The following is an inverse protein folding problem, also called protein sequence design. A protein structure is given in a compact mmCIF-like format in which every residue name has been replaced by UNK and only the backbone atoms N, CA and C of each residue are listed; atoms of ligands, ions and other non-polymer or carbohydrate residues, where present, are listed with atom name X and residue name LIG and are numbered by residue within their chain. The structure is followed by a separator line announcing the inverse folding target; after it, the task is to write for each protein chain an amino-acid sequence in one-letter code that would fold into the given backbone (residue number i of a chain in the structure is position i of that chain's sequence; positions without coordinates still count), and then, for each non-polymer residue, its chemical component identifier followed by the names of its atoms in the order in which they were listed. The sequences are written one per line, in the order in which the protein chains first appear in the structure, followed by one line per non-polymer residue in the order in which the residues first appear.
data_IF_165425662387
#
_entry.id   IF_165425662387
#
_cell.length_a   1.000
_cell.length_b   1.000
_cell.length_c   1.000
_cell.angle_alpha   90.00
_cell.angle_beta   90.00
_cell.angle_gamma   90.00
#
_symmetry.space_group_name_H-M   'P 1'
#
loop_
_entity.id
_entity.type
_entity.pdbx_description
1 polymer ?
#
# COMPACT_ATOMS: atom_id res chain seq x y z
N UNK A 1 -10.22 -8.06 2.41
CA UNK A 1 -9.12 -6.81 3.31
C UNK A 1 -9.52 -7.70 4.97
N UNK A 2 -8.52 -6.82 5.18
CA UNK A 2 -8.53 -7.24 7.12
C UNK A 2 -7.94 -5.78 7.44
N UNK A 3 -8.69 -6.03 8.73
CA UNK A 3 -8.88 -4.43 9.59
C UNK A 3 -7.66 -4.74 10.82
N UNK A 4 -6.23 -4.16 11.06
CA UNK A 4 -5.58 -4.50 11.97
C UNK A 4 -5.51 -3.43 12.85
N UNK A 5 -4.80 -4.05 14.35
CA UNK A 5 -4.92 -2.74 15.14
C UNK A 5 -3.66 -2.56 16.17
N UNK A 6 -3.69 -1.50 16.08
CA UNK A 6 -2.21 -1.13 16.83
C UNK A 6 -2.04 -0.43 18.14
N UNK A 7 -1.34 -1.01 19.34
CA UNK A 7 -1.09 -0.37 20.69
C UNK A 7 -1.14 1.47 19.94
N UNK A 8 -2.40 2.58 21.14
CA UNK A 8 -2.18 3.72 20.82
C UNK A 8 -0.67 4.20 21.69
N UNK A 9 0.15 3.20 22.46
CA UNK A 9 1.03 3.91 23.30
C UNK A 9 2.39 3.25 22.65
N UNK A 10 2.86 2.11 22.30
CA UNK A 10 3.73 1.56 21.96
C UNK A 10 3.70 1.80 19.93
N UNK A 11 2.47 1.58 19.82
CA UNK A 11 2.56 1.11 18.43
C UNK A 11 2.87 -0.28 17.82
N UNK A 12 2.74 -0.90 18.95
CA UNK A 12 2.79 -2.53 18.49
C UNK A 12 1.71 -3.00 17.96
N UNK A 13 1.82 -3.81 17.08
CA UNK A 13 0.49 -4.62 15.81
C UNK A 13 0.15 -5.77 17.16
N UNK A 14 -1.20 -5.85 16.92
CA UNK A 14 -2.32 -6.36 18.15
C UNK A 14 -2.25 -7.61 17.04
N UNK A 15 -2.12 -9.04 17.21
CA UNK A 15 -2.65 -10.04 16.09
C UNK A 15 -3.59 -10.92 16.80
N UNK A 16 -3.54 -10.86 18.14
CA UNK A 16 -5.12 -11.53 18.37
C UNK A 16 -6.49 -10.84 18.11
N UNK A 17 -7.76 -11.36 18.16
CA UNK A 17 -9.10 -10.70 18.17
C UNK A 17 -9.27 -9.83 19.09
N UNK A 18 -9.42 -8.84 19.33
CA UNK A 18 -9.36 -7.70 20.66
C UNK A 18 -10.62 -7.71 21.12
N UNK A 19 -11.72 -8.56 20.68
CA UNK A 19 -13.33 -8.04 21.10
C UNK A 19 -13.35 -7.99 22.59
N UNK A 20 -12.56 -8.92 23.42
CA UNK A 20 -12.73 -8.30 24.63
C UNK A 20 -11.64 -7.70 25.84
N UNK A 21 -10.62 -6.94 24.57
CA UNK A 21 -9.56 -6.51 24.89
C UNK A 21 -8.52 -7.12 25.83
N UNK A 22 -7.04 -6.39 25.35
CA UNK A 22 -6.00 -7.45 25.49
C UNK A 22 -5.03 -6.30 26.47
N UNK A 23 -4.16 -7.12 27.55
CA UNK A 23 -2.95 -6.10 27.62
C UNK A 23 -1.81 -6.56 26.53
N UNK A 24 -1.54 -5.05 26.43
CA UNK A 24 -0.08 -5.25 25.21
C UNK A 24 1.03 -5.52 26.46
N UNK A 25 2.45 -5.86 25.28
CA UNK A 25 3.34 -5.90 25.74
C UNK A 25 4.06 -4.95 26.43
N UNK A 26 3.71 -3.29 25.90
CA UNK A 26 4.18 -2.93 26.86
C UNK A 26 3.15 -2.02 28.26
N UNK A 27 2.29 -3.20 28.70
CA UNK A 27 1.39 -3.44 29.59
C UNK A 27 -0.02 -2.26 29.66
N UNK A 28 0.04 -1.83 28.18
CA UNK A 28 -1.57 -1.11 28.20
C UNK A 28 -2.39 -1.68 27.75
N UNK A 29 -3.77 -1.60 28.30
CA UNK A 29 -4.66 -2.03 27.91
C UNK A 29 -5.52 -1.58 27.01
N UNK A 30 -5.59 -2.21 25.20
CA UNK A 30 -6.16 -2.11 24.56
C UNK A 30 -7.74 -3.09 24.34
N UNK A 31 -8.16 -1.69 23.57
CA UNK A 31 -9.67 -3.01 23.13
C UNK A 31 -10.01 -2.29 21.97
N UNK A 32 -10.75 -3.30 20.89
CA UNK A 32 -11.33 -3.04 19.61
C UNK A 32 -12.06 -1.47 19.76
N UNK A 33 -13.18 -1.42 20.96
CA UNK A 33 -14.02 -0.25 20.86
C UNK A 33 -12.73 1.09 21.06
N UNK A 34 -12.10 1.15 21.91
CA UNK A 34 -10.97 1.88 22.04
C UNK A 34 -10.17 2.30 20.67
N UNK A 35 -9.42 1.60 20.78
CA UNK A 35 -8.38 1.56 19.32
C UNK A 35 -9.42 2.44 18.15
N UNK A 36 -10.64 1.48 17.73
CA UNK A 36 -11.39 1.68 16.65
C UNK A 36 -11.68 3.46 16.44
N UNK A 37 -11.73 3.95 18.24
CA UNK A 37 -12.61 5.29 18.09
C UNK A 37 -11.47 6.04 18.22
N UNK A 38 -10.32 5.55 18.54
CA UNK A 38 -9.23 6.30 18.74
C UNK A 38 -8.01 6.56 17.27
N UNK A 39 -8.48 5.53 15.95
CA UNK A 39 -8.22 5.45 14.92
C UNK A 39 -6.37 4.64 14.82
N UNK A 40 -6.59 3.97 16.13
CA UNK A 40 -5.50 3.21 16.09
C UNK A 40 -5.71 1.68 15.78
N UNK A 41 -5.92 1.97 13.88
CA UNK A 41 -5.89 0.45 12.90
C UNK A 41 -5.48 1.14 11.59
N UNK A 42 -5.17 -0.04 10.81
CA UNK A 42 -4.67 0.21 9.29
C UNK A 42 -5.49 -0.98 8.74
N UNK A 43 -5.71 -0.99 7.29
CA UNK A 43 -6.46 -1.59 6.77
C UNK A 43 -5.75 -2.52 5.71
N UNK A 44 -5.31 -3.82 6.13
CA UNK A 44 -4.34 -4.64 5.28
C UNK A 44 -4.88 -5.60 4.12
N UNK A 45 -4.66 -5.33 2.76
CA UNK A 45 -4.82 -5.47 1.42
C UNK A 45 -3.55 -6.47 1.17
N UNK A 46 -4.02 -7.67 0.88
CA UNK A 46 -3.08 -8.70 0.70
C UNK A 46 -2.88 -8.50 -0.92
N UNK A 47 -1.44 -7.95 -1.16
CA UNK A 47 -1.19 -8.20 -2.60
C UNK A 47 -1.43 -9.41 -3.34
N UNK A 48 -0.68 -10.60 -2.83
CA UNK A 48 -1.28 -11.57 -3.72
C UNK A 48 -2.84 -11.91 -4.09
N UNK A 49 -3.80 -11.46 -3.15
CA UNK A 49 -4.82 -11.80 -3.11
C UNK A 49 -5.56 -11.05 -4.43
N UNK A 50 -5.19 -9.77 -4.52
CA UNK A 50 -5.50 -8.35 -5.51
C UNK A 50 -4.91 -8.91 -6.80
N UNK A 51 -3.56 -9.28 -6.60
CA UNK A 51 -3.26 -10.05 -8.39
C UNK A 51 -3.60 -11.10 -8.45
N UNK A 52 -4.31 -12.70 -7.66
CA UNK A 52 -5.34 -13.16 -7.99
C UNK A 52 -6.59 -13.08 -8.49
N UNK A 53 -7.07 -11.74 -8.16
CA UNK A 53 -8.24 -10.68 -8.73
C UNK A 53 -7.89 -10.64 -9.78
N UNK A 54 -7.03 -9.93 -10.36
CA UNK A 54 -6.80 -9.34 -11.40
C UNK A 54 -6.79 -10.15 -12.49
N UNK A 55 -5.50 -11.58 -12.11
CA UNK A 55 -5.05 -12.43 -13.21
C UNK A 55 -6.71 -13.76 -13.68
N UNK A 56 -7.67 -13.66 -12.43
CA UNK A 56 -8.86 -14.40 -12.28
C UNK A 56 -9.75 -13.67 -13.56
N UNK A 57 -9.28 -12.29 -14.21
CA UNK A 57 -10.58 -11.59 -14.95
C UNK A 57 -9.93 -11.43 -16.21
N UNK A 58 -9.90 -12.66 -17.42
CA UNK A 58 -9.58 -12.38 -18.54
C UNK A 58 -9.76 -11.03 -19.56
N UNK A 59 -10.36 -10.12 -19.19
CA UNK A 59 -10.83 -8.69 -20.13
C UNK A 59 -9.36 -8.12 -19.39
N UNK A 60 -9.00 -8.16 -18.17
CA UNK A 60 -7.83 -6.90 -17.24
C UNK A 60 -6.49 -7.85 -17.76
N UNK A 61 -6.47 -9.24 -17.74
CA UNK A 61 -5.51 -10.44 -18.04
C UNK A 61 -4.87 -9.86 -19.61
N UNK A 62 -5.89 -9.62 -20.43
CA UNK A 62 -5.57 -9.21 -21.90
C UNK A 62 -5.09 -7.72 -21.82
N UNK A 63 -5.51 -6.97 -20.98
CA UNK A 63 -5.15 -5.71 -21.29
C UNK A 63 -3.86 -5.32 -20.40
N UNK A 64 -3.24 -6.24 -19.35
CA UNK A 64 -1.41 -6.14 -18.62
C UNK A 64 -0.77 -6.11 -20.66
N UNK A 65 0.09 -5.73 -20.04
CA UNK A 65 1.81 -5.46 -21.04
C UNK A 65 2.05 -6.63 -20.73
N UNK A 66 2.03 -8.06 -21.81
CA UNK A 66 2.91 -9.01 -21.14
C UNK A 66 4.57 -9.27 -21.72
N UNK A 67 5.05 -8.11 -21.80
CA UNK A 67 6.42 -8.21 -22.42
C UNK A 67 6.69 -6.22 -21.97
N UNK A 68 7.66 -6.33 -21.48
CA UNK A 68 8.48 -4.96 -21.13
C UNK A 68 9.86 -4.90 -21.45
N UNK A 69 10.31 -3.89 -22.34
CA UNK A 69 11.91 -3.57 -22.26
C UNK A 69 11.90 -2.52 -21.53
N UNK A 70 11.22 -2.19 -20.60
CA UNK A 70 11.60 -0.57 -20.21
C UNK A 70 12.25 -0.85 -18.97
N UNK A 71 13.55 -0.74 -18.52
CA UNK A 71 13.93 -0.38 -17.02
C UNK A 71 13.64 0.13 -16.00
N UNK A 72 12.86 0.53 -14.99
CA UNK A 72 12.00 1.38 -14.47
C UNK A 72 12.86 3.00 -14.28
N UNK A 73 12.04 3.77 -15.13
CA UNK A 73 12.31 5.52 -15.45
C UNK A 73 12.74 5.78 -14.18
N UNK A 74 13.62 5.72 -13.48
CA UNK A 74 14.31 6.70 -12.32
C UNK A 74 14.83 8.14 -13.59
N UNK A 75 14.66 8.32 -14.19
CA UNK A 75 15.10 9.48 -14.54
C UNK A 75 14.43 10.76 -14.85
N UNK A 76 13.75 11.60 -14.24
CA UNK A 76 12.75 12.40 -14.65
C UNK A 76 12.42 13.09 -16.17
N UNK A 77 13.96 13.35 -16.66
CA UNK A 77 13.45 13.69 -18.64
C UNK A 77 13.47 12.81 -19.29
N UNK A 78 12.64 11.32 -19.00
CA UNK A 78 12.48 10.32 -19.68
C UNK A 78 10.98 10.20 -19.38
N UNK A 79 10.59 10.61 -18.32
CA UNK A 79 9.44 10.88 -17.95
C UNK A 79 8.49 11.92 -18.42
N UNK A 80 9.42 12.97 -18.14
CA UNK A 80 8.63 14.44 -19.13
C UNK A 80 8.35 13.63 -20.79
N UNK A 81 9.26 13.24 -21.36
CA UNK A 81 9.23 12.88 -22.22
C UNK A 81 7.51 11.78 -22.74
N UNK A 82 8.12 11.29 -21.76
CA UNK A 82 6.60 9.93 -21.93
C UNK A 82 5.17 10.86 -22.06
N UNK A 83 5.17 11.86 -20.83
CA UNK A 83 4.62 12.95 -20.63
C UNK A 83 3.64 13.52 -22.46
N UNK A 84 4.73 14.05 -22.20
CA UNK A 84 4.70 14.84 -24.09
C UNK A 84 4.27 14.18 -24.59
N UNK A 85 4.43 13.16 -25.14
CA UNK A 85 3.98 11.87 -26.18
C UNK A 85 2.71 11.24 -25.47
N UNK A 86 2.07 11.62 -24.41
CA UNK A 86 0.42 11.29 -24.23
C UNK A 86 0.49 9.74 -23.72
N UNK A 87 1.79 8.90 -23.66
CA UNK A 87 1.89 7.55 -23.26
C UNK A 87 1.62 7.40 -21.52
N UNK A 88 1.70 8.43 -21.08
CA UNK A 88 1.50 8.49 -19.43
C UNK A 88 0.80 10.22 -19.20
N UNK A 89 0.00 9.96 -18.12
CA UNK A 89 -0.80 10.87 -17.57
C UNK A 89 -0.42 11.56 -16.37
N UNK A 90 -0.93 12.80 -16.08
CA UNK A 90 -0.50 13.64 -15.06
C UNK A 90 -0.47 12.79 -13.33
N UNK A 91 -1.14 11.93 -13.54
CA UNK A 91 -1.34 11.31 -12.27
C UNK A 91 -0.93 9.61 -12.31
N UNK A 92 0.04 9.35 -12.38
CA UNK A 92 0.38 7.93 -12.07
C UNK A 92 1.00 7.69 -10.65
N UNK A 93 0.08 7.84 -10.00
CA UNK A 93 -0.06 7.39 -8.42
C UNK A 93 0.04 6.30 -8.20
N UNK A 94 0.35 5.46 -8.95
CA UNK A 94 0.51 4.06 -8.89
C UNK A 94 2.45 3.29 -9.04
N UNK A 95 2.51 3.96 -7.76
CA UNK A 95 4.76 3.47 -8.02
C UNK A 95 4.28 2.94 -6.55
N UNK A 96 4.20 1.58 -6.71
CA UNK A 96 4.62 0.45 -5.90
C UNK A 96 6.29 0.65 -5.64
N UNK A 97 6.20 1.26 -4.65
CA UNK A 97 7.70 1.50 -3.92
C UNK A 97 8.21 -0.02 -3.01
N UNK A 98 8.18 -1.38 -4.16
CA UNK A 98 9.10 -2.02 -3.51
C UNK A 98 10.69 -2.32 -3.66
N UNK A 99 11.55 -1.46 -3.77
CA UNK A 99 12.71 -1.26 -3.86
C UNK A 99 14.15 -1.01 -3.46
N UNK A 100 12.90 0.25 -2.04
CA UNK A 100 13.92 1.18 -1.04
C UNK A 100 13.97 2.43 -2.05
N UNK A 101 13.58 2.93 -2.73
CA UNK A 101 13.90 4.07 -3.54
C UNK A 101 13.41 5.00 -2.66
N UNK A 102 14.32 6.16 -2.55
CA UNK A 102 14.71 7.16 -1.18
C UNK A 102 13.21 8.09 -2.04
N UNK A 103 12.10 8.13 -1.26
CA UNK A 103 10.88 9.32 -1.57
C UNK A 103 11.86 10.83 -2.04
N UNK A 104 11.56 10.88 -3.60
CA UNK A 104 12.02 12.24 -4.17
C UNK A 104 11.57 13.71 -3.68
N UNK A 105 12.36 14.27 -3.20
CA UNK A 105 11.29 15.89 -2.79
C UNK A 105 11.12 16.28 -4.23
N UNK A 106 10.10 16.76 -4.87
CA UNK A 106 9.77 17.19 -5.85
C UNK A 106 10.18 18.60 -5.78
N UNK A 107 11.29 19.21 -6.41
CA UNK A 107 11.87 20.72 -5.76
C UNK A 107 10.73 21.38 -6.67
N UNK A 108 10.41 22.89 -5.93
CA UNK A 108 9.40 23.27 -6.47
C UNK A 108 9.54 24.69 -7.68
#
# INVERSE_FOLDING_TARGET
MKIRYVCSECSALLLLDIDEGIECSCGHYCSMKILKGDGNFFVQLSISDQIQQIMSNSELVNQIRKECQENDIINGKVYRRFRNRGVIDDDITLQWNTDGVRPFKSST
#
